data_IF_723816838427
#
_entry.id   IF_723816838427
#
_cell.length_a   1.000
_cell.length_b   1.000
_cell.length_c   1.000
_cell.angle_alpha   90.00
_cell.angle_beta   90.00
_cell.angle_gamma   90.00
#
_symmetry.space_group_name_H-M   'P 1'
#
loop_
_entity.id
_entity.type
_entity.pdbx_description
1 polymer ?
#
# COMPACT_ATOMS: atom_id res chain seq x y z
N UNK A 1 -23.31 -8.11 -13.88
CA UNK A 1 -23.50 -8.83 -13.31
C UNK A 1 -22.98 -8.57 -11.89
N UNK A 2 -23.63 -8.21 -10.50
CA UNK A 2 -23.54 -7.86 -9.14
C UNK A 2 -22.29 -8.36 -8.81
N UNK A 3 -21.11 -7.72 -8.07
CA UNK A 3 -19.77 -8.39 -7.20
C UNK A 3 -20.44 -8.60 -5.97
N UNK A 4 -20.12 -9.82 -5.30
CA UNK A 4 -20.75 -9.73 -4.20
C UNK A 4 -19.81 -9.90 -3.13
N UNK A 5 -19.57 -8.95 -2.28
CA UNK A 5 -18.61 -9.02 -1.69
C UNK A 5 -18.96 -9.19 -0.19
N UNK A 6 -18.18 -10.53 0.86
CA UNK A 6 -18.04 -10.37 1.96
C UNK A 6 -16.60 -9.70 2.45
N UNK A 7 -17.01 -9.09 3.36
CA UNK A 7 -15.37 -8.49 4.38
C UNK A 7 -15.62 -9.32 5.92
N UNK A 8 -13.99 -9.42 6.16
CA UNK A 8 -13.55 -9.46 7.66
C UNK A 8 -13.04 -8.82 7.75
N UNK A 9 -13.48 -8.52 8.89
CA UNK A 9 -12.79 -7.18 9.77
C UNK A 9 -13.96 -5.58 9.95
N UNK A 10 -13.63 -5.08 11.41
CA UNK A 10 -14.56 -4.07 10.73
C UNK A 10 -13.59 -3.08 12.41
N UNK A 11 -12.23 -2.89 12.02
CA UNK A 11 -11.08 -2.17 12.94
C UNK A 11 -11.61 -0.95 12.29
N UNK A 12 -10.56 0.04 13.02
CA UNK A 12 -10.34 1.36 12.37
C UNK A 12 -10.33 1.12 10.80
N UNK A 13 -9.43 0.84 9.95
CA UNK A 13 -9.23 1.16 8.76
C UNK A 13 -10.56 0.28 7.85
N UNK A 14 -10.84 -0.56 8.58
CA UNK A 14 -12.04 -1.26 7.30
C UNK A 14 -13.16 0.06 6.68
N UNK A 15 -13.49 0.91 7.68
CA UNK A 15 -14.54 2.23 7.39
C UNK A 15 -13.77 2.46 5.82
N UNK A 16 -12.59 2.94 5.76
CA UNK A 16 -12.45 3.06 4.05
C UNK A 16 -12.89 2.13 3.21
N UNK A 17 -12.60 0.97 3.61
CA UNK A 17 -13.08 -0.59 2.74
C UNK A 17 -14.67 -0.56 2.19
N UNK A 18 -15.13 -0.23 3.60
CA UNK A 18 -16.86 -0.78 3.28
C UNK A 18 -17.20 0.67 2.59
N UNK A 19 -17.15 1.95 2.96
CA UNK A 19 -17.07 3.09 2.42
C UNK A 19 -16.70 3.06 0.92
N UNK A 20 -16.01 2.52 0.39
CA UNK A 20 -15.14 2.17 -0.82
C UNK A 20 -16.29 1.47 -1.85
N UNK A 21 -16.33 0.25 -0.77
CA UNK A 21 -17.40 -0.84 -2.07
C UNK A 21 -18.94 -0.33 -1.76
N UNK A 22 -19.38 0.41 -1.03
CA UNK A 22 -20.54 0.94 -1.20
C UNK A 22 -20.62 2.03 -2.58
N UNK A 23 -19.29 2.61 -2.49
CA UNK A 23 -19.40 3.73 -4.15
C UNK A 23 -19.28 3.15 -5.13
N UNK A 24 -19.20 1.54 -5.58
CA UNK A 24 -19.12 1.30 -6.53
C UNK A 24 -20.24 0.34 -6.97
N UNK A 25 -20.81 0.74 -7.89
CA UNK A 25 -22.21 0.59 -7.96
C UNK A 25 -22.69 -0.81 -8.73
N UNK A 26 -21.61 -1.40 -9.26
CA UNK A 26 -21.40 -2.98 -9.51
C UNK A 26 -21.40 -3.77 -8.49
N UNK A 27 -20.96 -3.20 -7.51
CA UNK A 27 -20.75 -4.26 -6.16
C UNK A 27 -21.38 -4.31 -4.67
N UNK A 28 -21.78 -5.28 -4.16
CA UNK A 28 -22.65 -5.38 -2.85
C UNK A 28 -22.39 -5.96 -1.67
N UNK A 29 -22.33 -5.52 -0.84
CA UNK A 29 -21.49 -6.18 0.48
C UNK A 29 -22.74 -6.62 1.18
N UNK A 30 -22.39 -8.39 1.12
CA UNK A 30 -23.07 -9.33 1.02
C UNK A 30 -23.08 -9.72 2.62
N UNK A 31 -21.95 -9.41 3.77
CA UNK A 31 -21.81 -10.13 4.55
C UNK A 31 -20.36 -8.73 4.86
N UNK A 32 -20.30 -9.17 6.94
CA UNK A 32 -19.55 -8.51 7.27
C UNK A 32 -19.14 -9.31 8.77
N UNK A 33 -18.17 -9.54 8.84
CA UNK A 33 -17.78 -10.58 9.76
C UNK A 33 -16.44 -9.75 10.66
N UNK A 34 -16.64 -9.40 12.16
CA UNK A 34 -16.00 -8.95 13.35
C UNK A 34 -16.05 -10.14 14.14
N UNK A 35 -15.33 -10.55 15.04
CA UNK A 35 -15.22 -11.26 16.30
C UNK A 35 -16.35 -10.72 17.24
N UNK A 36 -15.89 -9.60 17.29
CA UNK A 36 -16.72 -8.33 18.21
C UNK A 36 -18.21 -7.90 17.47
N UNK A 37 -19.56 -8.58 17.79
CA UNK A 37 -20.63 -8.39 17.01
C UNK A 37 -21.11 -7.06 16.41
N UNK A 38 -21.12 -5.88 17.76
CA UNK A 38 -21.00 -4.81 17.73
C UNK A 38 -20.35 -3.84 16.43
N UNK A 39 -19.33 -4.56 16.15
CA UNK A 39 -18.14 -3.32 15.24
C UNK A 39 -18.59 -4.37 13.68
N UNK A 40 -19.01 -5.68 13.34
CA UNK A 40 -19.95 -6.30 12.93
C UNK A 40 -20.98 -5.76 12.06
N UNK A 41 -22.08 -4.92 13.38
CA UNK A 41 -23.11 -4.35 13.15
C UNK A 41 -23.31 -2.81 12.63
N UNK A 42 -22.01 -2.33 13.54
CA UNK A 42 -22.08 -0.79 13.00
C UNK A 42 -21.56 -0.66 11.39
N UNK A 43 -20.97 -1.70 10.53
CA UNK A 43 -20.67 -1.49 9.08
C UNK A 43 -21.98 -1.18 8.50
N UNK A 44 -23.25 -1.98 8.89
CA UNK A 44 -24.60 -1.74 8.39
C UNK A 44 -24.74 -2.65 6.89
N UNK A 45 -23.80 -4.04 7.09
CA UNK A 45 -24.12 -4.94 6.16
C UNK A 45 -24.29 -5.76 7.02
N UNK A 46 -25.26 -7.02 6.31
CA UNK A 46 -25.34 -8.07 7.50
C UNK A 46 -24.53 -8.98 7.97
N UNK A 47 -24.48 -8.85 9.60
CA UNK A 47 -22.94 -8.83 10.68
C UNK A 47 -23.46 -10.68 11.25
N UNK A 48 -21.61 -11.21 11.27
CA UNK A 48 -21.72 -12.58 11.50
C UNK A 48 -20.50 -11.98 12.34
N UNK A 49 -20.32 -13.15 13.17
CA UNK A 49 -18.74 -13.27 13.98
C UNK A 49 -18.12 -14.70 13.66
N UNK A 50 -18.70 -15.26 13.03
CA UNK A 50 -17.79 -16.82 12.62
C UNK A 50 -17.62 -16.50 10.84
N UNK A 51 -16.35 -16.27 9.97
CA UNK A 51 -15.98 -16.58 8.60
C UNK A 51 -17.01 -17.12 7.88
N UNK A 52 -16.55 -18.80 8.44
CA UNK A 52 -17.34 -19.99 7.81
C UNK A 52 -18.38 -20.04 7.55
N UNK A 53 -19.41 -19.58 8.65
CA UNK A 53 -20.71 -19.33 8.72
C UNK A 53 -21.11 -17.96 7.84
N UNK A 54 -20.56 -16.92 7.72
CA UNK A 54 -20.62 -16.22 6.57
C UNK A 54 -20.29 -16.61 5.23
N UNK A 55 -19.27 -17.26 4.89
CA UNK A 55 -18.79 -17.72 3.78
C UNK A 55 -19.93 -18.90 3.18
N UNK A 56 -20.98 -19.64 4.16
CA UNK A 56 -21.62 -20.74 3.68
C UNK A 56 -23.32 -19.78 3.54
N UNK A 57 -23.98 -19.51 4.58
CA UNK A 57 -24.63 -18.25 3.97
C UNK A 57 -24.79 -17.06 2.92
N UNK A 58 -24.06 -16.38 2.58
CA UNK A 58 -23.48 -15.59 1.73
C UNK A 58 -23.15 -15.76 0.40
N UNK A 59 -22.37 -17.03 0.02
CA UNK A 59 -22.04 -17.56 -0.65
C UNK A 59 -21.12 -16.35 -1.96
N UNK A 60 -20.13 -15.42 -1.40
CA UNK A 60 -19.51 -14.18 -2.18
C UNK A 60 -19.03 -14.84 -3.47
N UNK A 61 -18.92 -13.77 -4.24
CA UNK A 61 -17.33 -13.72 -5.46
C UNK A 61 -16.48 -13.47 -4.90
N UNK A 62 -16.13 -12.58 -3.80
CA UNK A 62 -15.08 -12.04 -3.11
C UNK A 62 -15.16 -11.85 -1.86
N UNK A 63 -13.81 -12.30 -1.16
CA UNK A 63 -13.29 -11.95 -0.01
C UNK A 63 -12.44 -10.43 0.49
N UNK A 64 -12.96 -9.92 0.91
CA UNK A 64 -12.28 -8.68 1.59
C UNK A 64 -11.38 -8.74 3.46
N UNK A 65 -10.04 -9.14 3.33
CA UNK A 65 -9.76 -9.26 4.77
C UNK A 65 -8.88 -8.20 5.44
N UNK A 66 -9.65 -7.51 6.35
CA UNK A 66 -8.96 -6.34 6.61
C UNK A 66 -8.83 -6.32 8.04
N UNK A 67 -7.72 -7.68 8.24
CA UNK A 67 -7.28 -7.91 9.71
C UNK A 67 -5.96 -7.92 9.70
N UNK A 68 -5.05 -7.72 10.92
CA UNK A 68 -3.97 -7.97 11.51
C UNK A 68 -2.90 -9.58 10.36
N UNK A 69 -1.91 -8.99 10.14
CA UNK A 69 -1.14 -10.00 9.12
C UNK A 69 -1.11 -11.79 10.21
N UNK A 70 -0.94 -11.99 11.53
CA UNK A 70 -1.08 -13.17 12.11
C UNK A 70 -2.30 -14.20 11.25
N UNK A 71 -3.79 -13.18 11.01
CA UNK A 71 -4.55 -13.87 10.56
C UNK A 71 -4.62 -14.69 9.45
N UNK A 72 -4.03 -13.76 9.11
CA UNK A 72 -4.18 -13.77 6.76
C UNK A 72 -4.61 -15.14 6.58
N UNK A 73 -3.38 -16.23 6.78
CA UNK A 73 -3.14 -17.39 5.81
C UNK A 73 -4.53 -18.24 6.80
N UNK A 74 -4.80 -18.26 8.08
CA UNK A 74 -6.33 -18.92 8.22
C UNK A 74 -7.30 -18.55 7.52
N UNK A 75 -7.34 -17.34 7.23
CA UNK A 75 -8.82 -16.23 6.51
C UNK A 75 -9.00 -16.63 5.23
N UNK A 76 -7.68 -16.84 4.87
CA UNK A 76 -7.54 -17.41 2.99
C UNK A 76 -7.92 -18.44 2.51
N UNK A 77 -7.34 -19.30 3.53
CA UNK A 77 -7.66 -21.30 3.47
C UNK A 77 -8.75 -21.49 3.95
N UNK A 78 -9.43 -20.71 4.93
CA UNK A 78 -11.01 -20.81 5.10
C UNK A 78 -11.72 -20.57 4.17
N UNK A 79 -11.26 -19.53 3.46
CA UNK A 79 -12.30 -18.40 1.87
C UNK A 79 -12.30 -19.81 0.93
N UNK A 80 -10.86 -20.39 0.73
CA UNK A 80 -10.29 -21.93 -0.62
C UNK A 80 -11.11 -22.48 -0.22
N UNK A 81 -11.42 -23.00 1.18
CA UNK A 81 -11.76 -24.27 1.41
C UNK A 81 -13.50 -23.94 0.86
N UNK A 82 -14.26 -22.46 1.43
CA UNK A 82 -15.74 -22.49 1.10
C UNK A 82 -15.86 -21.98 -0.49
N UNK A 83 -14.79 -22.51 -1.51
CA UNK A 83 -14.87 -22.00 -3.04
C UNK A 83 -14.69 -20.55 -3.57
N UNK A 84 -14.49 -19.53 -2.22
CA UNK A 84 -14.38 -17.96 -2.66
C UNK A 84 -12.78 -18.40 -4.16
N UNK A 85 -13.06 -17.31 -4.80
CA UNK A 85 -11.90 -17.80 -5.92
C UNK A 85 -11.13 -15.82 -6.01
N UNK A 86 -11.91 -15.01 -5.66
CA UNK A 86 -11.30 -13.68 -5.36
C UNK A 86 -11.22 -13.33 -4.27
N UNK A 87 -9.84 -13.09 -3.83
CA UNK A 87 -9.69 -12.25 -2.01
C UNK A 87 -8.40 -11.36 -2.71
N UNK A 88 -8.92 -10.11 -1.85
CA UNK A 88 -8.00 -9.19 -1.32
C UNK A 88 -7.56 -9.61 0.59
N UNK A 89 -6.38 -8.97 0.03
CA UNK A 89 -5.87 -9.40 2.05
C UNK A 89 -5.30 -8.06 1.65
N UNK A 90 -5.20 -7.39 3.44
CA UNK A 90 -4.04 -6.47 3.90
C UNK A 90 -2.90 -6.50 3.80
N UNK A 91 -2.19 -5.18 3.74
CA UNK A 91 -1.03 -5.31 3.71
C UNK A 91 -0.81 -4.96 5.38
N UNK A 92 0.39 -5.42 6.18
CA UNK A 92 1.34 -6.18 5.49
C UNK A 92 0.96 -7.83 5.48
N UNK A 93 1.39 -8.11 4.24
CA UNK A 93 0.90 -9.84 4.10
C UNK A 93 1.48 -10.37 4.52
N UNK A 94 1.35 -11.10 5.25
CA UNK A 94 1.50 -12.11 5.96
C UNK A 94 2.63 -11.89 7.47
N UNK A 95 3.35 -12.50 8.15
CA UNK A 95 4.10 -12.39 9.42
C UNK A 95 5.27 -12.61 8.96
N UNK A 96 5.69 -13.08 7.71
CA UNK A 96 7.14 -13.28 7.43
C UNK A 96 6.88 -14.31 5.98
N UNK A 97 7.74 -14.48 5.47
CA UNK A 97 8.22 -14.60 3.88
C UNK A 97 7.87 -15.91 3.76
N UNK A 98 8.11 -17.26 4.81
CA UNK A 98 7.35 -18.65 3.95
C UNK A 98 6.49 -18.65 4.51
N UNK A 99 5.11 -17.83 5.66
CA UNK A 99 3.93 -18.10 4.93
C UNK A 99 3.52 -17.18 4.08
N UNK A 100 4.23 -16.32 3.63
CA UNK A 100 3.51 -15.31 2.41
C UNK A 100 3.85 -16.14 1.47
N UNK A 101 4.74 -17.36 1.01
CA UNK A 101 4.83 -18.42 -0.16
C UNK A 101 4.19 -19.32 -0.11
N UNK A 102 3.96 -19.68 1.15
CA UNK A 102 3.09 -20.95 1.41
C UNK A 102 1.77 -20.48 0.84
N UNK A 103 0.83 -19.29 1.43
CA UNK A 103 -0.09 -18.89 1.16
C UNK A 103 0.01 -18.66 -0.05
N UNK A 104 0.63 -17.84 -1.19
CA UNK A 104 0.34 -17.35 -2.49
C UNK A 104 0.39 -18.94 -3.38
N UNK A 105 1.16 -20.13 -2.85
CA UNK A 105 1.22 -21.22 -3.99
C UNK A 105 -0.11 -22.01 -3.24
N UNK A 106 -1.44 -22.38 -2.44
CA UNK A 106 -1.98 -22.73 -2.18
C UNK A 106 -3.08 -22.18 -2.52
N UNK A 107 -2.83 -20.56 -3.11
CA UNK A 107 -4.21 -19.68 -3.58
C UNK A 107 -3.99 -20.13 -4.88
N UNK A 108 -3.15 -20.39 -5.78
CA UNK A 108 -2.59 -20.46 -7.16
C UNK A 108 -3.31 -21.62 -7.44
N UNK A 109 -2.83 -22.78 -6.62
CA UNK A 109 -3.32 -23.96 -6.51
C UNK A 109 -4.79 -24.68 -7.03
N UNK A 110 -5.39 -23.68 -5.98
CA UNK A 110 -6.83 -23.78 -5.98
C UNK A 110 -7.31 -22.45 -7.02
N UNK A 111 -6.50 -22.35 -8.15
CA UNK A 111 -7.13 -21.21 -8.97
C UNK A 111 -7.50 -20.01 -8.60
N UNK A 112 -6.96 -19.36 -7.32
CA UNK A 112 -7.96 -18.33 -6.72
C UNK A 112 -6.90 -16.99 -7.43
N UNK A 113 -7.83 -16.05 -7.53
CA UNK A 113 -6.96 -14.76 -7.60
C UNK A 113 -7.15 -13.85 -6.07
N UNK A 114 -5.89 -14.17 -6.25
CA UNK A 114 -4.85 -13.36 -4.12
C UNK A 114 -4.71 -12.01 -4.19
N UNK A 115 -4.77 -10.80 -4.07
CA UNK A 115 -4.66 -9.50 -4.05
C UNK A 115 -4.22 -8.95 -2.97
N UNK A 116 -3.01 -8.30 -2.45
CA UNK A 116 -2.50 -8.00 -1.55
C UNK A 116 -3.17 -5.69 -1.48
N UNK A 117 -3.63 -5.62 -0.48
CA UNK A 117 -4.19 -4.32 -0.44
C UNK A 117 -3.29 -3.70 -0.31
N UNK A 118 -2.32 -3.07 -1.38
CA UNK A 118 -1.00 -2.00 -0.90
C UNK A 118 -1.80 -1.07 -2.17
N UNK A 119 -2.04 -0.02 -1.67
CA UNK A 119 -3.17 0.98 -2.09
C UNK A 119 -2.20 2.16 -2.82
N UNK A 120 -0.87 2.32 -2.32
CA UNK A 120 -0.12 3.68 -2.36
C UNK A 120 -0.42 4.22 -4.22
N UNK A 121 0.18 2.57 -4.97
CA UNK A 121 0.51 3.05 -6.47
C UNK A 121 -0.77 3.55 -7.21
N UNK A 122 -2.90 3.33 -6.38
CA UNK A 122 -3.54 3.16 -6.61
C UNK A 122 -3.87 4.90 -6.41
N UNK A 123 -2.93 5.58 -5.93
CA UNK A 123 -2.87 7.17 -5.18
C UNK A 123 -3.53 8.31 -6.65
N UNK A 124 -4.45 8.51 -7.12
CA UNK A 124 -3.94 9.85 -8.14
C UNK A 124 -2.95 10.67 -8.79
N UNK A 125 -2.05 10.89 -8.01
CA UNK A 125 -0.62 11.82 -8.11
C UNK A 125 0.25 10.50 -8.88
N UNK A 126 0.42 9.15 -8.27
CA UNK A 126 1.58 8.06 -8.58
C UNK A 126 1.04 7.77 -9.83
N UNK A 127 -0.22 7.67 -10.32
CA UNK A 127 -1.15 7.40 -11.65
C UNK A 127 -0.63 8.20 -12.37
N UNK A 128 -1.03 9.57 -12.08
CA UNK A 128 -0.68 10.61 -13.29
C UNK A 128 0.65 10.77 -13.41
N UNK A 129 1.42 10.66 -12.36
CA UNK A 129 3.22 10.73 -12.79
C UNK A 129 3.63 9.02 -13.42
N UNK A 130 3.15 8.46 -13.55
CA UNK A 130 3.13 6.71 -14.01
C UNK A 130 3.27 6.77 -15.05
N UNK A 131 1.96 7.59 -16.09
CA UNK A 131 1.44 8.63 -17.08
C UNK A 131 2.29 9.49 -17.92
N UNK A 132 2.88 10.05 -17.00
CA UNK A 132 3.49 11.05 -17.90
C UNK A 132 5.66 10.57 -18.33
N UNK A 133 5.71 9.46 -17.52
CA UNK A 133 6.62 8.58 -17.22
C UNK A 133 6.66 7.47 -19.00
N UNK A 134 5.50 6.67 -18.39
CA UNK A 134 5.32 6.07 -19.98
C UNK A 134 5.29 6.60 -21.03
N UNK A 135 4.66 8.15 -21.31
CA UNK A 135 4.50 8.97 -22.32
C UNK A 135 6.35 10.01 -22.83
N UNK A 136 7.32 9.58 -21.95
CA UNK A 136 8.10 9.97 -21.86
C UNK A 136 8.51 11.62 -21.73
N UNK A 137 7.19 11.73 -20.91
CA UNK A 137 7.35 13.42 -20.76
C UNK A 137 8.81 13.95 -20.01
N UNK A 138 9.55 13.42 -19.61
CA UNK A 138 10.60 13.69 -18.93
C UNK A 138 12.17 12.79 -19.25
N UNK A 139 12.17 12.11 -20.58
CA UNK A 139 13.04 11.61 -21.15
C UNK A 139 13.33 10.19 -20.26
N UNK A 140 14.91 9.95 -20.02
CA UNK A 140 15.24 8.82 -19.69
C UNK A 140 15.67 9.09 -17.84
N UNK A 141 14.16 8.67 -17.22
CA UNK A 141 14.45 9.08 -15.63
C UNK A 141 16.06 8.67 -14.91
N UNK A 142 16.27 9.55 -14.00
CA UNK A 142 17.66 9.10 -13.67
C UNK A 142 17.95 8.83 -11.99
N UNK A 143 16.70 10.09 -11.66
CA UNK A 143 17.11 10.05 -10.13
C UNK A 143 15.01 10.09 -9.64
N UNK A 144 14.72 9.50 -8.50
CA UNK A 144 14.03 9.72 -7.77
C UNK A 144 13.96 9.98 -6.42
N UNK A 145 13.37 10.95 -6.00
CA UNK A 145 13.09 11.08 -4.25
C UNK A 145 11.40 11.43 -3.57
N UNK A 146 11.13 10.39 -2.69
CA UNK A 146 10.70 10.93 -1.88
C UNK A 146 10.81 11.66 -0.38
N UNK A 147 10.22 12.05 -0.20
CA UNK A 147 10.64 12.76 1.46
C UNK A 147 9.01 12.26 2.41
N UNK A 148 9.23 11.57 3.63
CA UNK A 148 8.37 11.07 3.86
C UNK A 148 8.26 12.23 5.18
N UNK A 149 7.27 12.68 5.51
CA UNK A 149 7.24 13.95 6.51
C UNK A 149 5.78 14.28 7.30
N UNK A 150 4.93 12.65 7.42
CA UNK A 150 3.55 12.86 7.95
C UNK A 150 3.40 14.22 9.41
N UNK A 151 4.47 13.85 9.94
CA UNK A 151 3.99 14.83 10.97
C UNK A 151 3.96 14.43 13.01
N UNK A 152 3.18 12.93 12.19
CA UNK A 152 2.66 12.53 13.71
C UNK A 152 3.35 11.84 14.26
N UNK A 153 5.42 11.54 14.10
CA UNK A 153 6.01 10.60 15.39
C UNK A 153 6.41 11.39 16.83
N UNK A 154 6.31 12.60 16.70
CA UNK A 154 6.72 13.69 18.07
C UNK A 154 5.84 13.27 19.26
N UNK A 155 6.57 13.21 20.35
CA UNK A 155 6.15 13.29 21.68
C UNK A 155 5.95 12.24 22.40
N UNK A 156 5.77 12.07 23.57
CA UNK A 156 5.25 10.45 24.27
C UNK A 156 3.97 10.19 23.91
N UNK A 157 3.36 11.05 23.79
CA UNK A 157 1.98 10.45 23.23
C UNK A 157 1.85 10.04 21.47
N UNK A 158 2.75 9.90 20.75
CA UNK A 158 2.60 9.62 19.68
C UNK A 158 1.97 8.27 19.31
N UNK A 159 0.71 8.10 18.14
CA UNK A 159 0.00 7.21 17.99
C UNK A 159 -1.56 6.42 18.70
N UNK A 160 -1.05 7.20 20.08
CA UNK A 160 -2.04 6.73 21.26
C UNK A 160 -3.20 7.20 20.93
N UNK A 161 -3.50 8.38 20.46
CA UNK A 161 -4.98 8.50 20.18
C UNK A 161 -5.48 7.37 18.84
N UNK A 162 -4.62 6.83 18.02
CA UNK A 162 -4.74 6.21 16.67
C UNK A 162 -4.95 4.57 16.21
N UNK A 163 -3.32 4.29 16.74
CA UNK A 163 -2.59 3.05 16.42
C UNK A 163 -1.38 3.49 17.68
N UNK A 164 -2.00 2.74 18.95
CA UNK A 164 -1.02 2.32 19.50
C UNK A 164 -0.03 1.48 19.58
N UNK A 165 -0.60 0.39 18.82
CA UNK A 165 0.51 -0.40 18.07
C UNK A 165 1.56 0.15 17.95
N UNK A 166 1.64 1.24 17.73
CA UNK A 166 2.43 1.47 17.16
C UNK A 166 3.55 1.34 17.53
N UNK A 167 3.91 2.32 18.86
CA UNK A 167 5.24 2.55 19.49
C UNK A 167 5.70 1.54 20.03
N UNK A 168 4.60 -0.29 19.85
CA UNK A 168 5.82 -1.24 20.39
C UNK A 168 6.15 -2.37 19.20
N UNK A 169 6.08 -1.80 17.83
CA UNK A 169 6.44 -2.29 16.97
C UNK A 169 8.13 -2.21 16.86
N UNK A 170 8.61 -3.03 16.77
CA UNK A 170 10.72 -3.79 16.44
C UNK A 170 11.17 -3.49 15.35
N UNK A 171 10.00 -3.11 14.37
CA UNK A 171 10.06 -2.87 13.15
C UNK A 171 9.08 -2.01 12.64
N UNK A 172 9.32 -0.68 12.47
CA UNK A 172 8.01 0.53 12.07
C UNK A 172 8.15 0.94 10.45
N UNK A 173 9.17 1.96 11.16
CA UNK A 173 8.90 2.89 9.62
C UNK A 173 8.61 1.76 8.35
N UNK A 174 9.80 0.96 7.95
CA UNK A 174 9.87 0.25 7.37
C UNK A 174 8.64 -0.88 6.48
N UNK A 175 8.94 -1.37 8.22
CA UNK A 175 7.63 -2.48 7.63
C UNK A 175 6.31 -2.14 7.77
N UNK A 176 5.23 -0.96 8.56
CA UNK A 176 4.51 -0.52 8.29
C UNK A 176 3.94 0.58 6.86
N UNK A 177 5.00 1.16 7.17
CA UNK A 177 5.12 2.68 6.00
C UNK A 177 5.44 2.55 4.91
N UNK A 178 6.95 2.12 4.80
CA UNK A 178 8.02 2.29 3.17
C UNK A 178 7.75 1.08 2.35
N UNK A 179 6.86 -0.17 3.02
CA UNK A 179 6.32 -0.94 2.51
C UNK A 179 5.74 -0.29 1.02
N UNK A 180 5.01 0.72 1.19
CA UNK A 180 4.17 1.56 0.45
C UNK A 180 4.73 2.02 -0.46
N UNK A 181 6.16 2.84 -0.57
CA UNK A 181 6.80 3.28 -1.33
C UNK A 181 8.00 1.72 -2.30
N UNK A 182 8.49 0.89 -1.27
CA UNK A 182 8.71 -0.03 -1.77
C UNK A 182 7.81 -0.57 -3.33
N UNK A 183 6.88 -0.71 -2.99
CA UNK A 183 5.66 -0.72 -4.27
C UNK A 183 5.41 0.35 -4.86
N UNK A 184 4.90 1.02 -4.59
CA UNK A 184 5.39 2.59 -5.72
C UNK A 184 6.47 2.63 -6.40
N UNK A 185 7.40 2.46 -6.03
CA UNK A 185 8.87 2.04 -6.76
C UNK A 185 9.15 1.41 -7.49
N UNK A 186 8.58 0.31 -7.33
CA UNK A 186 8.79 -0.82 -8.40
C UNK A 186 7.54 -0.54 -9.75
N UNK A 187 6.29 -0.18 -8.92
CA UNK A 187 5.26 0.46 -9.96
C UNK A 187 5.46 1.22 -11.53
N UNK A 188 6.27 2.30 -10.58
CA UNK A 188 6.97 3.50 -11.52
C UNK A 188 8.25 3.60 -12.20
N UNK A 189 9.03 2.72 -11.72
CA UNK A 189 10.51 2.24 -11.86
C UNK A 189 11.18 1.20 -12.45
N UNK A 190 10.13 -0.05 -12.35
CA UNK A 190 10.60 -1.54 -12.69
C UNK A 190 11.16 -2.22 -11.37
N UNK A 191 11.77 -3.42 -11.24
CA UNK A 191 12.32 -4.26 -10.25
C UNK A 191 13.25 -3.24 -9.48
N UNK A 192 13.47 -3.55 -8.70
CA UNK A 192 14.68 -2.72 -7.89
C UNK A 192 15.60 -4.11 -7.48
N UNK A 193 16.85 -3.76 -8.21
CA UNK A 193 18.20 -4.84 -8.34
C UNK A 193 19.16 -4.71 -7.03
N UNK A 194 19.14 -3.31 -5.94
CA UNK A 194 19.83 -3.13 -4.98
C UNK A 194 19.17 -2.61 -4.02
N UNK A 195 19.47 -2.41 -2.59
CA UNK A 195 19.33 -1.59 -1.92
C UNK A 195 20.23 -1.55 -0.58
N UNK A 196 20.43 -0.27 -0.29
CA UNK A 196 21.09 0.31 0.61
C UNK A 196 20.26 0.76 1.67
N UNK A 197 20.03 1.03 3.40
CA UNK A 197 19.75 1.39 3.95
C UNK A 197 20.47 1.64 5.23
N UNK A 198 20.13 2.89 5.87
CA UNK A 198 20.86 3.68 7.11
C UNK A 198 19.12 4.10 7.83
N UNK A 199 19.13 3.24 9.45
CA UNK A 199 17.99 3.47 9.83
C UNK A 199 17.93 4.22 10.97
N UNK A 200 17.26 4.81 11.65
CA UNK A 200 17.49 5.36 12.93
C UNK A 200 16.35 5.55 13.57
N UNK A 201 15.90 5.80 15.03
CA UNK A 201 15.19 5.56 16.12
C UNK A 201 15.33 7.34 16.54
N UNK A 202 14.54 8.20 16.46
CA UNK A 202 14.42 9.83 17.12
C UNK A 202 13.58 9.73 18.27
N UNK A 203 12.05 9.25 18.31
CA UNK A 203 11.38 9.15 19.10
C UNK A 203 11.78 7.97 19.98
N UNK A 204 12.12 8.35 21.39
CA UNK A 204 12.43 7.07 22.07
C UNK A 204 11.62 6.33 22.74
N UNK A 205 10.07 6.93 22.87
CA UNK A 205 8.87 5.89 23.11
C UNK A 205 8.50 5.17 21.77
N UNK A 206 9.40 5.25 20.50
CA UNK A 206 9.02 4.20 19.76
C UNK A 206 9.95 2.53 20.00
N UNK A 207 9.53 1.93 19.96
CA UNK A 207 10.65 0.79 19.93
C UNK A 207 11.57 0.64 18.48
N UNK A 208 10.74 0.68 17.25
CA UNK A 208 11.54 0.24 16.79
C UNK A 208 12.16 1.97 15.80
N UNK A 209 12.63 1.69 14.39
CA UNK A 209 12.64 2.55 13.51
C UNK A 209 11.82 3.84 13.25
N UNK A 210 11.90 5.12 13.07
CA UNK A 210 10.93 6.46 12.91
C UNK A 210 11.50 7.21 11.70
N UNK A 211 12.61 6.83 11.56
CA UNK A 211 13.31 7.89 10.48
C UNK A 211 14.47 6.68 9.69
N UNK A 212 15.17 7.69 8.25
CA UNK A 212 15.63 6.68 8.16
C UNK A 212 16.13 7.15 6.53
N UNK A 213 16.90 6.99 5.65
CA UNK A 213 17.21 6.76 4.20
C UNK A 213 17.35 5.33 3.74
N UNK A 214 16.63 4.79 2.47
CA UNK A 214 16.92 3.89 1.61
C UNK A 214 16.87 4.50 0.31
N UNK A 215 18.00 3.85 -0.18
CA UNK A 215 18.43 3.94 -1.63
C UNK A 215 18.22 2.47 -2.77
N UNK A 216 17.40 2.16 -3.45
CA UNK A 216 17.24 1.71 -4.22
C UNK A 216 17.79 1.79 -5.29
N UNK A 217 18.60 0.90 -6.38
CA UNK A 217 19.04 0.79 -7.61
C UNK A 217 18.11 -0.27 -8.09
N UNK A 218 17.09 0.62 -9.58
CA UNK A 218 16.58 -0.11 -10.66
C UNK A 218 17.21 -1.05 -11.75
N UNK A 219 16.36 -1.82 -12.28
CA UNK A 219 16.81 -2.83 -13.37
C UNK A 219 16.86 -1.38 -14.47
N UNK A 220 16.01 -0.48 -14.81
CA UNK A 220 15.67 0.62 -15.31
C UNK A 220 16.96 1.15 -15.48
N UNK A 221 18.01 1.26 -15.20
CA UNK A 221 19.25 2.04 -14.40
C UNK A 221 18.58 3.46 -13.70
N UNK A 222 17.37 3.67 -12.62
CA UNK A 222 16.73 5.14 -11.97
C UNK A 222 17.25 4.21 -10.87
N UNK A 223 17.45 5.35 -10.00
CA UNK A 223 18.23 5.71 -8.58
C UNK A 223 17.32 6.21 -7.56
N UNK A 224 16.38 5.31 -6.95
CA UNK A 224 15.35 5.87 -6.19
C UNK A 224 15.50 6.59 -4.52
N UNK A 225 15.23 7.06 -3.96
CA UNK A 225 15.78 7.78 -2.61
C UNK A 225 14.40 7.38 -1.58
N UNK A 226 14.43 6.84 -1.06
CA UNK A 226 13.57 6.90 0.56
C UNK A 226 14.03 7.47 1.68
N UNK A 227 13.41 8.86 1.82
CA UNK A 227 14.01 9.97 2.90
C UNK A 227 12.60 9.76 4.01
N UNK A 228 12.55 8.80 4.82
CA UNK A 228 11.80 8.94 5.78
C UNK A 228 11.86 9.29 7.34
N UNK A 229 11.21 10.40 7.80
CA UNK A 229 11.19 11.05 8.82
C UNK A 229 9.82 11.47 9.58
N UNK A 230 9.03 10.86 10.30
CA UNK A 230 7.88 11.08 11.18
C UNK A 230 7.88 12.35 11.59
N UNK A 231 8.97 12.45 12.19
CA UNK A 231 9.13 13.61 13.72
C UNK A 231 8.71 15.09 12.44
N UNK A 232 8.87 15.16 10.87
CA UNK A 232 9.56 16.17 10.43
C UNK A 232 7.81 16.59 9.80
N UNK A 233 6.96 17.95 9.13
CA UNK A 233 6.19 17.94 8.57
C UNK A 233 6.37 18.26 7.01
N UNK A 234 5.65 18.50 6.19
CA UNK A 234 5.66 19.09 5.14
C UNK A 234 4.51 20.10 4.27
N UNK A 235 4.94 20.80 3.07
CA UNK A 235 3.54 22.10 3.06
C UNK A 235 2.74 21.57 2.64
N UNK A 236 1.33 20.89 3.70
CA UNK A 236 0.39 20.74 3.06
C UNK A 236 -0.62 20.95 4.22
N UNK A 237 -2.12 21.25 4.19
CA UNK A 237 -3.11 21.60 5.01
C UNK A 237 -3.22 19.98 5.47
N UNK A 238 -3.58 19.07 4.94
CA UNK A 238 -3.54 17.75 5.44
C UNK A 238 -2.11 16.51 5.46
N UNK A 239 -1.89 16.86 6.32
CA UNK A 239 -0.38 16.00 6.15
C UNK A 239 -0.38 14.23 5.85
N UNK A 240 -1.91 13.88 5.62
CA UNK A 240 -1.93 12.16 5.73
C UNK A 240 -2.45 12.17 4.36
N UNK A 241 -2.96 13.29 3.71
CA UNK A 241 -3.10 13.22 2.38
C UNK A 241 -1.77 12.35 1.29
N UNK A 242 -0.61 12.92 0.97
CA UNK A 242 0.65 12.55 0.24
C UNK A 242 1.57 11.93 1.17
N UNK A 243 1.80 12.54 2.74
CA UNK A 243 2.41 11.53 3.81
C UNK A 243 3.55 12.23 3.68
N UNK A 244 4.08 13.43 2.47
CA UNK A 244 5.57 14.05 1.72
C UNK A 244 5.09 14.38 0.59
N UNK A 245 6.29 14.76 -0.15
CA UNK A 245 6.39 15.41 -1.29
C UNK A 245 7.79 14.31 -2.39
N UNK A 246 7.48 14.32 -3.69
CA UNK A 246 8.39 13.60 -4.11
C UNK A 246 9.08 14.45 -5.68
N UNK A 247 10.20 14.44 -6.11
CA UNK A 247 10.72 15.00 -7.05
C UNK A 247 11.35 13.61 -7.91
N UNK A 248 10.82 13.74 -9.34
CA UNK A 248 11.53 12.83 -10.26
C UNK A 248 12.10 13.55 -11.00
N UNK A 249 13.09 13.04 -11.23
CA UNK A 249 14.06 13.88 -12.45
C UNK A 249 14.52 13.04 -13.77
N UNK A 250 14.40 13.34 -14.80
CA UNK A 250 15.02 12.75 -16.34
C UNK A 250 15.60 13.73 -17.00
N UNK A 251 16.25 13.38 -17.89
CA UNK A 251 17.10 14.21 -19.71
C UNK A 251 16.44 15.03 -19.37
N UNK A 252 15.20 15.49 -19.97
CA UNK A 252 14.45 16.60 -20.31
C UNK A 252 13.67 17.14 -19.46
N UNK A 253 13.20 16.60 -18.43
CA UNK A 253 12.87 17.76 -17.30
C UNK A 253 12.93 16.95 -15.83
N UNK A 254 11.74 17.25 -15.39
CA UNK A 254 11.73 17.24 -13.49
C UNK A 254 10.00 17.24 -13.39
N UNK A 255 9.42 15.75 -12.71
CA UNK A 255 8.13 15.99 -11.72
C UNK A 255 8.35 16.36 -10.61
N UNK A 256 7.43 17.09 -10.23
CA UNK A 256 7.50 17.18 -8.79
C UNK A 256 5.87 17.09 -8.39
N UNK A 257 5.96 16.33 -7.42
CA UNK A 257 4.34 16.14 -6.40
C UNK A 257 4.57 16.69 -5.12
N UNK A 258 3.47 17.93 -5.10
CA UNK A 258 3.20 18.49 -3.38
C UNK A 258 2.53 17.98 -2.43
N UNK A 259 2.54 18.08 -1.13
CA UNK A 259 1.89 17.86 -0.37
C UNK A 259 0.07 17.70 -0.37
N UNK A 260 -0.44 19.04 -1.58
CA UNK A 260 -1.66 19.17 -1.95
C UNK A 260 -2.38 17.95 -2.77
N UNK A 261 -0.95 17.42 -3.20
CA UNK A 261 -1.79 16.33 -4.33
C UNK A 261 -1.42 16.85 -5.67
N UNK A 262 -1.15 17.64 -6.04
CA UNK A 262 -0.72 18.37 -6.97
C UNK A 262 0.77 17.67 -7.62
N UNK A 263 0.49 17.18 -9.17
CA UNK A 263 1.79 17.10 -9.93
C UNK A 263 2.38 17.88 -10.96
N UNK A 264 3.65 18.41 -10.50
CA UNK A 264 3.65 19.60 -11.86
C UNK A 264 5.06 18.89 -12.77
N UNK A 265 5.12 19.36 -14.19
CA UNK A 265 6.20 19.14 -14.84
C UNK A 265 6.78 20.67 -15.57
N UNK A 266 8.17 20.39 -15.23
CA UNK A 266 9.20 21.20 -15.68
C UNK A 266 10.06 20.57 -16.85
N UNK A 267 10.27 21.41 -18.03
CA UNK A 267 11.03 20.83 -19.17
C UNK A 267 12.74 21.50 -18.46
N UNK A 268 13.58 20.66 -18.88
CA UNK A 268 14.85 20.41 -18.82
C UNK A 268 15.74 22.54 -19.19
N UNK A 269 16.18 22.73 -18.86
CA UNK A 269 16.52 24.45 -18.74
C UNK A 269 15.32 25.14 -19.00
N UNK A 270 14.30 25.14 -18.93
CA UNK A 270 13.16 26.07 -18.60
C UNK A 270 12.96 25.98 -16.99
N UNK A 271 12.19 27.69 -16.98
CA UNK A 271 11.58 27.85 -15.70
C UNK A 271 10.10 27.93 -15.85
N UNK A 272 9.18 27.67 -16.80
CA UNK A 272 8.18 27.85 -16.85
C UNK A 272 7.69 26.04 -16.48
N UNK A 273 6.70 26.06 -15.35
CA UNK A 273 6.17 24.63 -14.95
C UNK A 273 4.28 24.50 -15.37
N UNK A 274 4.62 23.58 -15.89
CA UNK A 274 3.26 22.85 -15.93
C UNK A 274 1.88 22.29 -15.18
N UNK A 275 1.54 22.48 -14.60
CA UNK A 275 0.01 21.35 -13.98
C UNK A 275 -0.42 20.52 -14.49
N UNK A 276 0.14 19.10 -14.16
CA UNK A 276 -0.24 17.91 -15.31
C UNK A 276 -1.58 17.39 -13.99
N UNK A 277 -1.34 17.66 -12.85
CA UNK A 277 -2.46 17.23 -11.75
C UNK A 277 -2.68 18.66 -11.12
N UNK A 278 -4.07 19.06 -10.34
CA UNK A 278 -3.87 20.25 -10.14
C UNK A 278 -4.54 19.63 -8.40
N UNK A 279 -4.04 20.48 -6.91
CA UNK A 279 -4.20 20.14 -6.04
C UNK A 279 -6.39 19.76 -6.13
N UNK A 280 -6.37 18.94 -4.85
CA UNK A 280 -7.71 18.65 -4.80
C UNK A 280 -8.14 17.85 -3.31
N UNK A 281 -9.54 17.87 -3.07
CA UNK A 281 -9.33 17.65 -1.62
C UNK A 281 -9.81 16.09 -1.26
N UNK A 282 -10.23 15.35 -2.47
CA UNK A 282 -10.48 13.84 -2.77
C UNK A 282 -11.46 13.32 -1.19
N UNK A 283 -11.98 12.37 -1.17
CA UNK A 283 -13.18 12.06 -0.30
C UNK A 283 -12.42 11.12 0.63
N UNK A 284 -11.82 10.43 -0.28
CA UNK A 284 -11.08 9.31 0.94
C UNK A 284 -9.95 9.49 1.35
N UNK A 285 -9.12 8.12 1.72
CA UNK A 285 -8.16 8.38 2.29
C UNK A 285 -6.69 7.93 1.19
N UNK A 286 -5.77 9.08 1.34
CA UNK A 286 -4.75 9.49 0.49
C UNK A 286 -4.94 9.55 -0.77
N UNK A 287 -5.77 10.49 -1.47
CA UNK A 287 -6.37 10.89 -2.40
C UNK A 287 -7.54 9.84 -3.03
N UNK A 288 -8.54 8.81 -2.26
CA UNK A 288 -9.23 7.64 -2.15
C UNK A 288 -8.95 6.84 -2.81
N UNK A 289 -7.64 6.59 -2.57
CA UNK A 289 -6.73 5.14 -3.56
C UNK A 289 -7.34 3.63 -2.75
N UNK A 290 -8.15 3.46 -1.80
CA UNK A 290 -8.80 2.57 -1.04
C UNK A 290 -9.67 2.45 -2.18
N UNK A 291 -10.69 2.77 -2.54
CA UNK A 291 -11.63 2.94 -3.48
C UNK A 291 -11.49 3.16 -4.94
N UNK A 292 -10.25 3.51 -5.25
CA UNK A 292 -9.58 2.95 -6.94
C UNK A 292 -8.96 2.00 -6.83
N UNK A 293 -8.27 1.22 -6.31
CA UNK A 293 -7.96 -0.36 -5.61
C UNK A 293 -8.97 -1.67 -5.81
N UNK A 294 -10.28 -0.50 -5.22
CA UNK A 294 -11.51 -1.89 -5.17
C UNK A 294 -12.06 -1.91 -6.42
N UNK A 295 -12.08 -0.27 -7.09
CA UNK A 295 -12.97 -0.49 -8.27
C UNK A 295 -11.77 -0.93 -9.35
N UNK A 296 -10.61 -0.83 -9.29
CA UNK A 296 -9.98 -1.68 -10.17
C UNK A 296 -10.22 -3.29 -10.35
N UNK A 297 -9.95 -3.51 -8.99
CA UNK A 297 -10.47 -5.43 -8.48
C UNK A 297 -11.45 -5.83 -9.15
N UNK A 298 -12.82 -4.74 -8.61
CA UNK A 298 -14.40 -4.85 -9.36
C UNK A 298 -13.92 -4.91 -11.19
N UNK A 299 -13.51 -4.12 -11.69
CA UNK A 299 -13.30 -4.17 -13.07
C UNK A 299 -12.67 -5.28 -13.34
N UNK A 300 -11.49 -5.39 -12.94
CA UNK A 300 -10.67 -7.18 -13.10
C UNK A 300 -11.30 -8.59 -13.11
N UNK A 301 -12.81 -8.37 -11.93
CA UNK A 301 -13.38 -9.53 -11.52
C UNK A 301 -14.32 -9.58 -12.97
N UNK A 302 -15.04 -8.10 -13.32
CA UNK A 302 -15.36 -8.28 -14.69
C UNK A 302 -15.27 -8.51 -16.12
N UNK A 303 -13.74 -8.51 -16.31
CA UNK A 303 -12.64 -8.89 -16.98
C UNK A 303 -12.65 -8.51 -17.72
N UNK A 304 -12.15 -6.42 -17.26
CA UNK A 304 -11.55 -5.52 -17.59
C UNK A 304 -10.03 -5.21 -17.36
N UNK A 305 -9.36 -6.19 -17.54
CA UNK A 305 -8.08 -5.77 -17.76
C UNK A 305 -7.65 -7.11 -16.31
N UNK A 306 -6.27 -7.31 -16.56
CA UNK A 306 -5.56 -7.86 -15.07
C UNK A 306 -5.44 -7.54 -13.87
N UNK A 307 -5.76 -7.80 -12.91
CA UNK A 307 -5.17 -7.29 -11.41
C UNK A 307 -4.24 -7.08 -11.06
N UNK A 308 -4.12 -5.86 -10.52
CA UNK A 308 -2.98 -5.60 -10.14
C UNK A 308 -2.26 -5.99 -8.82
N UNK A 309 -1.09 -5.84 -8.38
CA UNK A 309 -0.74 -6.27 -7.20
C UNK A 309 -1.31 -8.11 -6.42
N UNK A 310 -0.86 -8.37 -7.56
CA UNK A 310 -1.29 -10.58 -6.83
C UNK A 310 -0.47 -10.11 -6.04
N UNK A 311 -0.51 -11.57 -4.75
CA UNK A 311 0.10 -11.71 -3.81
C UNK A 311 1.43 -12.21 -4.37
N UNK A 312 1.91 -12.88 -5.32
CA UNK A 312 2.52 -13.12 -6.11
C UNK A 312 3.95 -12.09 -6.25
N UNK A 313 3.54 -10.95 -7.21
CA UNK A 313 3.86 -9.80 -6.82
C UNK A 313 4.37 -9.13 -6.24
N UNK A 314 3.46 -8.89 -4.69
CA UNK A 314 4.25 -8.84 -3.64
C UNK A 314 5.13 -9.84 -3.25
N UNK A 315 5.30 -10.05 -3.32
CA UNK A 315 6.67 -11.34 -2.57
C UNK A 315 7.66 -10.37 -2.70
N UNK A 316 7.83 -9.81 -3.77
CA UNK A 316 9.16 -8.98 -3.95
C UNK A 316 8.87 -7.50 -3.14
N UNK A 317 8.10 -7.28 -2.95
CA UNK A 317 8.07 -6.39 -1.85
C UNK A 317 8.35 -6.69 -0.37
N UNK A 318 8.08 -7.82 -0.17
CA UNK A 318 8.42 -8.72 1.32
C UNK A 318 9.47 -8.73 1.30
N UNK A 319 10.53 -9.14 0.18
CA UNK A 319 11.83 -9.62 -0.05
C UNK A 319 12.80 -8.24 0.19
N UNK A 320 12.46 -7.28 -0.60
CA UNK A 320 12.97 -5.67 -0.76
C UNK A 320 13.24 -5.33 0.75
N UNK A 321 12.06 -5.41 1.44
CA UNK A 321 11.88 -4.88 3.09
C UNK A 321 13.02 -5.93 4.25
N UNK A 322 12.49 -6.89 3.52
CA UNK A 322 13.89 -8.16 4.52
C UNK A 322 15.04 -7.52 4.34
N UNK A 323 15.33 -7.14 2.59
CA UNK A 323 17.19 -6.72 1.97
C UNK A 323 17.11 -5.42 2.64
N UNK A 324 16.38 -4.23 3.06
CA UNK A 324 16.47 -3.34 3.78
C UNK A 324 17.09 -2.91 5.40
N UNK A 325 16.34 -4.33 6.00
CA UNK A 325 16.73 -4.42 7.33
C UNK A 325 18.32 -5.15 7.45
N UNK A 326 18.39 -6.40 6.76
CA UNK A 326 19.41 -6.81 6.10
C UNK A 326 20.76 -5.44 5.49
N UNK A 327 20.16 -4.83 4.73
CA UNK A 327 20.77 -3.28 4.46
C UNK A 327 21.63 -2.75 5.71
N UNK A 328 20.66 -2.20 6.57
CA UNK A 328 21.02 -1.41 7.55
C UNK A 328 21.73 -2.04 8.37
N UNK A 329 21.50 -3.14 9.21
CA UNK A 329 22.18 -4.10 9.85
C UNK A 329 23.56 -4.53 9.44
N UNK A 330 23.84 -4.29 8.03
CA UNK A 330 25.62 -4.92 7.76
C UNK A 330 25.83 -3.74 7.22
N UNK A 331 25.23 -2.43 7.21
CA UNK A 331 26.01 -1.59 6.88
C UNK A 331 26.50 -1.45 5.65
N UNK A 332 26.20 -2.01 4.52
CA UNK A 332 26.45 -2.16 2.72
C UNK A 332 25.16 -2.15 2.38
N UNK A 333 25.46 -1.91 1.03
CA UNK A 333 24.29 -2.28 -0.12
C UNK A 333 24.42 -3.71 -0.70
N UNK A 334 22.67 -4.34 -0.50
CA UNK A 334 22.69 -5.32 -0.65
C UNK A 334 22.00 -5.79 -2.24
N UNK A 335 22.77 -6.92 -3.14
CA UNK A 335 21.83 -7.23 -3.86
C UNK A 335 20.26 -7.91 -3.27
N UNK A 336 19.05 -7.77 -3.89
CA UNK A 336 18.06 -8.40 -3.81
C UNK A 336 18.12 -9.67 -4.79
N UNK A 337 17.41 -10.64 -4.60
CA UNK A 337 17.42 -12.05 -4.77
C UNK A 337 18.41 -12.59 -4.38
N UNK A 338 19.49 -12.11 -3.60
CA UNK A 338 20.65 -13.61 -3.22
C UNK A 338 20.56 -13.57 -2.09
N UNK A 339 19.51 -13.19 -1.49
CA UNK A 339 18.96 -14.01 0.17
C UNK A 339 18.34 -15.57 0.24
#
# INVERSE_FOLDING_TARGET
>A
MTLRVACLGAGYFSQFHYDAWHRIADAQVVGACDRDAVRAQATGAPAFTDLAQMLTDTTPDLLDIILPPPAHAEAIRTALAHGVRWIICQKPFCTDMDAARAIVAEAEAAGATLIVHENFRFQPWYRTIKAALDAGRIGTVLNATFRLRPGDGQGPNAYLDRQPYFQQMPRFLIHETAVHWVDTFQYLFGPATHVYADLRRINPVIAGEDAGHVIFDHASGVRALFDGNRHLDHVADNLRRTMGEARIEGTEGVLDLGGDGAVTLRAFGASAVQTLRGPDTWDGFGGDCVHALQSHVAAAFAGEGAPENTARDYLTVIEIKDAIYASAQEGRKLAIGGM
#
